data_IF_711414952950
#
_entry.id   IF_711414952950
#
_cell.length_a   1.000
_cell.length_b   1.000
_cell.length_c   1.000
_cell.angle_alpha   90.00
_cell.angle_beta   90.00
_cell.angle_gamma   90.00
#
_symmetry.space_group_name_H-M   'P 1'
#
loop_
_entity.id
_entity.type
_entity.pdbx_description
1 polymer ?
#
# COMPACT_ATOMS: atom_id res chain seq x y z
N UNK A 1 -10.10 -28.60 7.00
CA UNK A 1 -10.53 -30.02 7.82
C UNK A 1 -11.02 -29.70 9.20
N UNK A 2 -9.78 -29.02 10.21
CA UNK A 2 -10.64 -28.31 11.61
C UNK A 2 -11.64 -27.91 11.70
N UNK A 3 -11.76 -26.81 10.51
CA UNK A 3 -13.65 -25.91 10.97
C UNK A 3 -14.64 -27.00 10.54
N UNK A 4 -14.56 -28.00 9.59
CA UNK A 4 -15.37 -28.95 8.93
C UNK A 4 -15.66 -30.53 9.63
N UNK A 5 -14.81 -30.36 10.78
CA UNK A 5 -14.68 -31.32 11.57
C UNK A 5 -14.36 -32.57 11.10
N UNK A 6 -13.29 -32.23 9.78
CA UNK A 6 -12.66 -33.85 8.66
C UNK A 6 -11.75 -34.27 8.89
N UNK A 7 -11.83 -35.52 9.33
CA UNK A 7 -10.80 -36.48 9.11
C UNK A 7 -10.16 -36.98 7.65
N UNK A 8 -8.90 -37.03 7.91
CA UNK A 8 -8.23 -37.22 6.13
C UNK A 8 -9.18 -38.26 5.44
N UNK A 9 -9.50 -39.01 5.96
CA UNK A 9 -10.07 -40.26 5.34
C UNK A 9 -11.10 -40.10 4.41
N UNK A 10 -11.86 -39.37 5.22
CA UNK A 10 -13.06 -38.11 4.72
C UNK A 10 -13.07 -37.39 3.79
N UNK A 11 -11.54 -36.66 3.76
CA UNK A 11 -11.37 -35.83 2.45
C UNK A 11 -11.04 -36.15 1.37
N UNK A 12 -10.25 -37.45 1.59
CA UNK A 12 -9.90 -38.05 0.37
C UNK A 12 -10.99 -38.90 -0.60
N UNK A 13 -11.96 -39.21 0.34
CA UNK A 13 -13.43 -40.14 -0.11
C UNK A 13 -14.09 -39.11 -0.89
N UNK A 14 -14.44 -38.17 -0.45
CA UNK A 14 -15.24 -36.92 -0.72
C UNK A 14 -14.55 -35.77 -1.26
N UNK A 15 -13.62 -36.02 -1.90
CA UNK A 15 -12.77 -34.65 -2.66
C UNK A 15 -13.85 -34.30 -3.69
N UNK A 16 -14.40 -35.17 -4.60
CA UNK A 16 -15.33 -34.42 -5.22
C UNK A 16 -16.42 -33.89 -4.87
N UNK A 17 -16.70 -33.81 -3.86
CA UNK A 17 -18.21 -32.64 -3.40
C UNK A 17 -17.59 -31.45 -2.33
N UNK A 18 -16.56 -32.08 -2.24
CA UNK A 18 -16.03 -30.68 -1.02
C UNK A 18 -15.17 -29.70 -2.10
N UNK A 19 -15.43 -28.45 -1.09
CA UNK A 19 -15.01 -26.99 -1.63
C UNK A 19 -13.48 -26.70 -1.28
N UNK A 20 -12.26 -26.81 -1.83
CA UNK A 20 -11.25 -26.79 -1.51
C UNK A 20 -10.54 -25.00 -1.58
N UNK A 21 -10.21 -24.66 -0.74
CA UNK A 21 -9.47 -23.11 -0.38
C UNK A 21 -8.33 -23.10 -2.03
N UNK A 22 -8.88 -21.81 -2.60
CA UNK A 22 -8.19 -21.58 -4.15
C UNK A 22 -6.89 -22.20 -3.93
N UNK A 23 -5.93 -21.87 -2.82
CA UNK A 23 -4.55 -21.61 -2.43
C UNK A 23 -4.16 -23.25 -2.98
N UNK A 24 -5.03 -24.25 -2.54
CA UNK A 24 -4.85 -25.82 -2.41
C UNK A 24 -5.03 -26.07 -4.23
N UNK A 25 -6.20 -26.25 -4.45
CA UNK A 25 -6.63 -25.97 -6.00
C UNK A 25 -5.20 -25.35 -6.73
N UNK A 26 -4.85 -24.49 -7.02
CA UNK A 26 -3.68 -23.85 -7.28
C UNK A 26 -2.52 -24.93 -7.47
N UNK A 27 -2.11 -24.83 -6.16
CA UNK A 27 -0.94 -26.17 -6.02
C UNK A 27 -1.44 -27.51 -6.75
N UNK A 28 -2.29 -27.74 -6.30
CA UNK A 28 -2.72 -29.11 -7.34
C UNK A 28 -2.55 -29.06 -8.65
N UNK A 29 -2.89 -27.71 -9.08
CA UNK A 29 -3.15 -27.32 -10.83
C UNK A 29 -1.35 -27.37 -11.15
N UNK A 30 -0.59 -27.21 -10.25
CA UNK A 30 0.82 -27.56 -10.82
C UNK A 30 1.35 -25.44 -10.76
N UNK A 31 0.78 -24.39 -10.30
CA UNK A 31 0.92 -22.92 -10.76
C UNK A 31 2.44 -22.68 -9.70
N UNK A 32 2.48 -23.36 -8.14
CA UNK A 32 3.70 -23.28 -7.63
C UNK A 32 4.89 -24.38 -8.00
N UNK A 33 4.69 -25.59 -9.20
CA UNK A 33 6.11 -26.13 -9.32
C UNK A 33 4.87 -27.60 -9.29
N UNK A 34 5.94 -29.15 -9.57
CA UNK A 34 5.36 -30.33 -9.13
C UNK A 34 6.48 -31.09 -8.22
N UNK A 35 5.98 -31.23 -7.35
CA UNK A 35 6.76 -31.48 -5.72
C UNK A 35 7.19 -33.30 -6.57
N UNK A 36 8.29 -33.83 -5.59
CA UNK A 36 9.29 -35.30 -5.91
C UNK A 36 7.56 -35.82 -5.39
N UNK A 37 8.31 -36.91 -6.15
CA UNK A 37 7.32 -38.16 -7.35
C UNK A 37 5.51 -38.10 -7.04
N UNK A 38 5.76 -36.55 -7.88
CA UNK A 38 4.15 -36.07 -8.10
C UNK A 38 3.30 -35.87 -7.52
N UNK A 39 2.22 -35.77 -7.51
CA UNK A 39 0.60 -35.70 -7.14
C UNK A 39 -0.08 -37.19 -6.33
N UNK A 40 -0.55 -37.27 -5.47
CA UNK A 40 -1.03 -38.39 -5.28
C UNK A 40 -3.02 -38.39 -5.98
N UNK A 41 -2.82 -38.85 -6.87
CA UNK A 41 -3.69 -39.54 -7.81
C UNK A 41 -4.48 -41.36 -7.00
N UNK A 42 -5.88 -40.75 -6.75
CA UNK A 42 -7.01 -40.31 -7.41
C UNK A 42 -7.71 -38.34 -7.19
N UNK A 43 -7.10 -38.42 -5.75
CA UNK A 43 -6.95 -37.08 -5.22
C UNK A 43 -6.55 -36.06 -6.09
N UNK A 44 -5.76 -35.34 -6.47
CA UNK A 44 -5.85 -34.77 -7.45
C UNK A 44 -6.68 -34.33 -8.71
N UNK A 45 -6.84 -35.63 -9.05
CA UNK A 45 -8.36 -35.80 -10.24
C UNK A 45 -9.56 -35.34 -9.51
N UNK A 46 -9.68 -35.98 -8.30
CA UNK A 46 -11.11 -35.61 -7.48
C UNK A 46 -10.81 -34.21 -7.44
N UNK A 47 -10.19 -33.63 -7.26
CA UNK A 47 -10.41 -31.98 -6.30
C UNK A 47 -10.15 -30.98 -7.68
N UNK A 48 -9.36 -31.20 -9.03
CA UNK A 48 -9.03 -30.66 -9.96
C UNK A 48 -10.13 -30.57 -11.04
N UNK A 49 -11.11 -31.70 -10.91
CA UNK A 49 -12.23 -32.31 -11.86
C UNK A 49 -11.67 -31.70 -13.55
N UNK A 50 -12.23 -30.78 -13.36
CA UNK A 50 -12.57 -30.26 -14.97
C UNK A 50 -10.84 -29.08 -14.77
N UNK A 51 -10.48 -28.86 -14.05
CA UNK A 51 -9.47 -27.76 -14.21
C UNK A 51 -8.02 -28.05 -14.96
N UNK A 52 -7.65 -27.17 -15.72
CA UNK A 52 -6.66 -27.04 -16.31
C UNK A 52 -5.71 -27.12 -15.48
N UNK A 53 -4.47 -28.44 -15.96
CA UNK A 53 -3.23 -29.13 -15.29
C UNK A 53 -2.10 -28.08 -16.50
N UNK A 54 -1.03 -27.75 -15.47
CA UNK A 54 0.14 -27.39 -15.77
C UNK A 54 1.24 -28.13 -15.58
N UNK A 55 1.59 -28.83 -16.85
CA UNK A 55 2.83 -29.49 -16.68
C UNK A 55 4.61 -28.86 -16.71
N UNK A 56 5.14 -29.05 -15.65
CA UNK A 56 6.57 -28.30 -15.53
C UNK A 56 6.74 -27.00 -15.27
N UNK A 57 7.53 -26.46 -15.34
CA UNK A 57 7.93 -25.31 -14.67
C UNK A 57 6.59 -23.90 -15.43
N UNK A 58 6.03 -23.44 -14.65
CA UNK A 58 5.08 -22.29 -14.79
C UNK A 58 5.49 -21.19 -15.19
N UNK A 59 6.55 -20.52 -15.14
CA UNK A 59 7.50 -19.46 -15.68
C UNK A 59 7.53 -19.51 -17.10
N UNK A 60 7.92 -20.82 -17.79
CA UNK A 60 7.70 -20.97 -18.89
C UNK A 60 7.07 -20.76 -20.20
N UNK A 61 6.09 -21.15 -19.63
CA UNK A 61 4.41 -20.78 -20.30
C UNK A 61 4.17 -19.20 -20.65
N UNK A 62 4.61 -18.32 -19.25
CA UNK A 62 4.42 -17.17 -19.55
C UNK A 62 5.19 -16.38 -20.67
N UNK A 63 4.36 -15.07 -21.49
CA UNK A 63 4.93 -14.58 -22.17
C UNK A 63 5.87 -13.38 -21.46
N UNK A 64 6.80 -13.22 -22.41
CA UNK A 64 7.77 -12.06 -21.57
C UNK A 64 6.99 -10.68 -21.44
N UNK A 65 7.13 -10.33 -20.29
CA UNK A 65 6.69 -8.60 -19.93
C UNK A 65 7.69 -7.62 -20.53
N UNK A 66 7.21 -6.71 -21.27
CA UNK A 66 7.53 -5.13 -21.73
C UNK A 66 7.30 -4.15 -20.90
N UNK A 67 9.04 -4.19 -20.17
CA UNK A 67 8.95 -2.75 -19.29
C UNK A 67 9.03 -1.39 -19.58
N UNK A 68 9.37 -1.22 -21.00
CA UNK A 68 9.04 -0.64 -21.56
C UNK A 68 7.56 0.48 -21.62
N UNK A 69 6.96 -0.80 -22.40
CA UNK A 69 5.60 -0.38 -22.19
C UNK A 69 5.21 -0.14 -20.81
N UNK A 70 5.40 -0.45 -19.75
CA UNK A 70 5.06 -0.30 -18.40
C UNK A 70 5.52 0.34 -17.66
N UNK A 71 7.39 1.69 -18.04
CA UNK A 71 7.53 2.83 -17.49
C UNK A 71 6.65 3.62 -18.56
N UNK A 72 6.57 3.80 -19.45
CA UNK A 72 5.64 4.30 -20.44
C UNK A 72 4.35 5.12 -19.42
N UNK A 73 3.32 3.57 -19.68
CA UNK A 73 2.04 3.90 -18.77
C UNK A 73 2.51 4.61 -17.22
N UNK A 74 3.15 4.29 -16.32
CA UNK A 74 3.42 4.77 -15.07
C UNK A 74 4.08 6.29 -15.42
N UNK A 75 5.06 6.73 -16.63
CA UNK A 75 5.42 8.12 -16.31
C UNK A 75 4.14 9.09 -16.92
N UNK A 76 3.39 8.49 -17.57
CA UNK A 76 1.87 9.21 -18.18
C UNK A 76 0.68 9.09 -16.99
N UNK A 77 0.74 8.54 -16.34
CA UNK A 77 0.12 8.14 -14.56
C UNK A 77 0.47 9.48 -13.63
N UNK A 78 1.72 8.81 -13.29
CA UNK A 78 2.33 9.70 -11.65
C UNK A 78 3.53 10.67 -11.99
N UNK A 79 3.38 11.13 -13.73
CA UNK A 79 4.71 12.13 -13.84
C UNK A 79 6.28 11.90 -14.10
N UNK A 80 6.88 12.24 -14.70
CA UNK A 80 8.23 11.96 -14.70
C UNK A 80 9.08 11.51 -13.94
N UNK A 81 9.07 11.45 -12.38
CA UNK A 81 9.94 11.06 -11.50
C UNK A 81 9.68 9.94 -10.91
N UNK A 82 9.50 8.88 -12.11
CA UNK A 82 9.88 7.43 -12.26
C UNK A 82 10.81 6.50 -11.80
N UNK A 83 11.58 5.87 -11.40
CA UNK A 83 12.73 5.19 -11.03
C UNK A 83 12.39 4.30 -12.21
N UNK A 84 13.84 3.40 -11.92
CA UNK A 84 13.74 1.38 -12.50
C UNK A 84 13.11 0.40 -11.43
N UNK A 85 13.58 0.97 -10.08
CA UNK A 85 12.88 0.66 -8.97
C UNK A 85 11.24 0.48 -8.74
N UNK A 86 11.37 1.72 -9.07
CA UNK A 86 9.38 1.67 -9.75
C UNK A 86 8.86 0.65 -10.05
N UNK A 87 9.32 0.72 -11.38
CA UNK A 87 8.72 0.26 -12.65
C UNK A 87 8.85 -1.63 -12.08
N UNK A 88 10.37 -1.65 -11.46
CA UNK A 88 9.96 -3.47 -10.58
C UNK A 88 9.08 -3.39 -9.94
N UNK A 89 8.54 -2.82 -9.11
CA UNK A 89 7.87 -2.68 -7.47
C UNK A 89 6.29 -2.87 -8.50
N UNK A 90 6.14 -1.89 -9.38
CA UNK A 90 4.98 -1.96 -9.96
C UNK A 90 4.92 -3.19 -11.32
N UNK A 91 5.77 -3.72 -11.33
CA UNK A 91 5.80 -5.32 -12.16
C UNK A 91 5.29 -6.68 -11.53
N UNK A 92 5.73 -6.55 -10.08
CA UNK A 92 5.64 -7.48 -9.34
C UNK A 92 4.24 -7.45 -8.05
N UNK A 93 3.74 -5.88 -8.04
CA UNK A 93 2.58 -5.48 -7.15
C UNK A 93 1.81 -4.39 -7.72
N UNK A 94 1.37 -4.60 -8.76
CA UNK A 94 0.36 -3.31 -9.63
C UNK A 94 -0.14 -2.50 -8.78
N UNK A 95 -0.97 -3.07 -8.02
CA UNK A 95 -2.28 -2.64 -7.22
C UNK A 95 -1.28 -2.14 -5.38
N UNK A 96 -0.49 -2.67 -5.25
CA UNK A 96 -0.05 -2.19 -3.85
C UNK A 96 0.87 -0.79 -4.34
N UNK A 97 1.73 -0.77 -5.35
CA UNK A 97 1.87 0.72 -6.14
C UNK A 97 1.53 1.90 -6.50
N UNK A 98 0.23 1.20 -6.97
CA UNK A 98 -0.63 2.06 -7.14
C UNK A 98 -1.27 3.17 -6.08
N UNK A 99 -1.66 2.07 -4.71
CA UNK A 99 -2.19 2.43 -3.74
C UNK A 99 -0.83 3.24 -3.08
N UNK A 100 0.43 2.75 -2.97
CA UNK A 100 1.44 3.62 -2.52
C UNK A 100 1.64 4.73 -2.77
N UNK A 101 1.75 4.87 -4.40
CA UNK A 101 1.49 6.30 -5.36
C UNK A 101 0.55 7.16 -4.64
N UNK A 102 -0.46 7.13 -4.66
CA UNK A 102 -1.93 7.52 -4.01
C UNK A 102 -1.44 8.26 -3.16
N UNK A 103 -0.89 7.00 -2.28
CA UNK A 103 -0.60 7.70 -0.87
C UNK A 103 0.37 8.70 -0.79
N UNK A 104 1.70 8.51 -1.58
CA UNK A 104 2.67 9.37 -1.28
C UNK A 104 1.90 10.47 -1.67
N UNK A 105 1.52 10.96 -3.15
CA UNK A 105 0.81 12.19 -3.77
C UNK A 105 -0.36 12.71 -2.64
N UNK A 106 -1.36 12.18 -1.74
CA UNK A 106 -1.84 12.86 -0.66
C UNK A 106 -0.90 13.10 0.34
N UNK A 107 -0.19 12.27 0.94
CA UNK A 107 0.88 12.66 2.21
C UNK A 107 1.88 12.96 2.09
N UNK A 108 2.72 13.06 0.91
CA UNK A 108 4.17 13.89 0.94
C UNK A 108 4.88 12.65 1.05
N UNK A 109 6.42 12.83 1.83
CA UNK A 109 7.67 11.76 1.99
C UNK A 109 7.07 11.78 3.96
N UNK A 110 6.68 10.20 3.85
CA UNK A 110 6.44 10.23 5.58
C UNK A 110 7.42 9.27 6.19
N UNK A 111 8.43 9.04 5.37
CA UNK A 111 9.51 8.32 5.59
C UNK A 111 10.54 9.41 7.06
N UNK A 112 10.41 10.40 6.78
CA UNK A 112 11.48 11.00 7.50
C UNK A 112 10.80 11.49 9.20
N UNK A 113 9.12 11.08 9.26
CA UNK A 113 8.70 10.91 10.62
C UNK A 113 9.00 9.99 11.37
N UNK A 114 9.40 10.02 12.82
CA UNK A 114 9.33 9.09 13.75
C UNK A 114 8.72 7.78 14.15
N UNK A 115 9.00 6.58 14.48
CA UNK A 115 8.11 5.46 13.90
C UNK A 115 6.81 5.77 15.32
N UNK A 116 6.71 6.82 16.02
CA UNK A 116 5.61 6.92 17.12
C UNK A 116 4.90 8.18 16.45
N UNK A 117 5.25 8.93 15.66
CA UNK A 117 4.37 10.07 15.25
C UNK A 117 3.85 9.24 14.02
N UNK A 118 4.60 8.54 13.19
CA UNK A 118 3.91 7.66 12.23
C UNK A 118 2.63 7.20 12.79
N UNK A 119 2.73 6.30 13.73
CA UNK A 119 1.84 5.32 13.88
C UNK A 119 0.67 6.15 15.27
N UNK A 120 1.26 6.48 16.20
CA UNK A 120 -0.32 7.60 16.89
C UNK A 120 -0.56 8.73 16.72
N UNK A 121 0.36 9.80 15.86
CA UNK A 121 0.35 11.09 15.21
C UNK A 121 1.17 11.90 16.71
N UNK A 122 0.68 13.16 16.54
CA UNK A 122 1.51 14.34 17.29
C UNK A 122 0.74 14.55 18.62
N UNK A 123 0.61 14.64 19.71
CA UNK A 123 -0.07 15.33 20.93
C UNK A 123 -0.29 16.66 20.77
N UNK A 124 -1.32 16.76 21.52
CA UNK A 124 -1.41 18.28 21.50
C UNK A 124 -0.31 18.99 22.09
N UNK A 125 0.02 20.34 21.72
CA UNK A 125 0.93 21.17 21.98
C UNK A 125 1.80 20.33 22.10
N UNK A 126 2.41 19.39 21.39
CA UNK A 126 3.64 18.56 20.89
C UNK A 126 4.73 19.30 20.04
N UNK A 127 5.85 19.36 19.79
CA UNK A 127 6.59 19.79 19.13
C UNK A 127 7.43 19.38 18.61
N UNK A 128 7.86 18.86 16.82
CA UNK A 128 8.42 17.67 16.55
C UNK A 128 9.22 18.11 15.41
N UNK A 129 10.54 17.73 15.10
CA UNK A 129 11.45 17.99 14.34
C UNK A 129 11.18 16.71 13.01
N UNK A 130 10.93 17.37 11.67
CA UNK A 130 11.33 16.39 10.42
C UNK A 130 12.32 16.73 10.01
N UNK A 131 13.55 16.31 10.28
CA UNK A 131 14.55 16.34 9.07
C UNK A 131 14.63 15.46 8.13
N UNK A 132 14.68 16.03 7.18
CA UNK A 132 14.73 15.53 5.28
C UNK A 132 15.85 14.80 4.89
N UNK A 133 15.92 13.36 4.96
CA UNK A 133 17.63 13.04 4.51
C UNK A 133 18.30 13.42 3.45
N UNK A 134 17.15 13.58 2.31
CA UNK A 134 17.93 14.14 1.33
C UNK A 134 18.09 15.86 1.45
N UNK A 135 17.60 16.49 1.91
CA UNK A 135 18.36 17.97 2.32
C UNK A 135 18.73 18.16 3.64
N UNK A 136 19.93 17.40 4.28
CA UNK A 136 20.61 18.32 5.52
C UNK A 136 20.43 19.91 5.88
N UNK A 137 19.94 20.34 5.18
CA UNK A 137 19.90 21.88 5.73
C UNK A 137 18.41 22.39 5.93
N UNK A 138 17.76 21.56 5.76
CA UNK A 138 15.65 22.12 6.03
C UNK A 138 15.21 21.13 7.17
N UNK A 139 15.20 21.80 8.17
CA UNK A 139 14.82 20.94 9.40
C UNK A 139 12.95 21.72 9.91
N UNK A 140 12.13 21.33 9.65
CA UNK A 140 10.71 21.66 9.95
C UNK A 140 10.25 21.38 11.35
N UNK A 141 10.06 22.18 12.45
CA UNK A 141 9.29 22.20 13.42
C UNK A 141 7.35 22.28 13.09
N UNK A 142 6.92 21.29 13.67
CA UNK A 142 5.70 21.03 13.73
C UNK A 142 5.00 21.28 15.10
N UNK A 143 4.41 22.21 15.46
CA UNK A 143 3.68 22.37 16.30
C UNK A 143 1.71 22.41 16.21
N UNK A 144 1.79 21.25 16.79
CA UNK A 144 0.31 20.64 16.70
C UNK A 144 -0.90 21.52 17.80
N UNK A 145 -1.02 22.28 17.80
CA UNK A 145 -1.65 23.41 18.25
C UNK A 145 -3.06 23.32 19.08
N UNK A 146 -3.65 22.82 18.32
CA UNK A 146 -5.51 22.44 18.31
C UNK A 146 -6.02 21.75 17.60
N UNK A 147 -6.88 20.75 18.10
CA UNK A 147 -7.19 19.71 17.36
C UNK A 147 -8.84 20.04 17.45
N UNK A 148 -9.66 20.19 16.46
CA UNK A 148 -11.44 20.81 16.35
C UNK A 148 -11.76 19.85 16.53
N UNK A 149 -13.02 19.65 17.47
CA UNK A 149 -14.00 18.45 17.81
C UNK A 149 -14.69 18.60 16.16
N UNK A 150 -15.25 17.52 15.47
CA UNK A 150 -15.86 17.29 14.31
C UNK A 150 -17.05 17.61 13.76
N UNK A 151 -17.73 18.36 14.82
CA UNK A 151 -18.88 19.45 15.06
C UNK A 151 -18.54 20.91 14.62
N UNK A 152 -17.06 21.11 14.89
CA UNK A 152 -16.81 22.41 15.05
C UNK A 152 -16.47 23.13 13.48
N UNK A 153 -15.91 22.16 12.64
CA UNK A 153 -15.42 22.57 11.51
C UNK A 153 -16.43 22.64 10.69
N UNK A 154 -17.71 22.30 10.51
CA UNK A 154 -18.74 22.77 9.68
C UNK A 154 -19.14 24.29 9.94
N UNK A 155 -18.95 24.92 11.28
CA UNK A 155 -19.21 26.28 12.05
C UNK A 155 -18.05 27.21 11.50
N UNK A 156 -16.63 26.96 11.38
CA UNK A 156 -15.92 27.57 10.82
C UNK A 156 -15.21 27.78 9.55
N UNK A 157 -15.83 26.63 8.62
CA UNK A 157 -15.87 26.86 7.23
C UNK A 157 -16.84 28.00 6.56
N UNK A 158 -18.00 28.06 7.37
CA UNK A 158 -18.92 28.40 6.66
C UNK A 158 -19.03 30.51 7.44
N UNK A 159 -17.90 30.71 8.39
CA UNK A 159 -17.39 31.91 8.53
C UNK A 159 -15.95 32.51 8.26
N UNK A 160 -15.36 31.96 7.34
CA UNK A 160 -14.48 32.06 6.57
C UNK A 160 -12.94 32.79 7.87
N UNK A 161 -13.40 32.51 9.08
CA UNK A 161 -12.30 32.64 10.25
C UNK A 161 -10.69 32.14 10.19
N UNK A 162 -10.92 31.20 8.44
CA UNK A 162 -9.54 30.65 9.04
C UNK A 162 -7.79 31.61 8.12
N UNK A 163 -8.37 32.61 7.36
CA UNK A 163 -7.46 33.74 6.82
C UNK A 163 -6.62 34.98 7.96
N UNK A 164 -7.01 35.27 8.95
CA UNK A 164 -7.15 35.83 9.96
C UNK A 164 -6.25 35.64 11.12
N UNK A 165 -5.30 34.90 11.95
CA UNK A 165 -4.04 34.81 12.28
C UNK A 165 -3.17 34.84 12.42
N UNK A 166 -2.14 36.60 12.10
CA UNK A 166 -1.07 37.09 12.92
C UNK A 166 0.17 36.71 12.33
N UNK A 167 0.74 37.39 10.84
CA UNK A 167 1.95 37.77 10.54
C UNK A 167 3.31 37.70 11.76
N UNK A 168 4.15 37.34 11.84
CA UNK A 168 5.16 37.39 12.84
C UNK A 168 5.99 38.05 11.96
N UNK A 169 7.54 39.22 11.79
CA UNK A 169 7.81 40.27 10.96
C UNK A 169 8.95 39.17 10.32
N UNK A 170 9.07 37.86 10.79
CA UNK A 170 10.71 37.49 9.70
C UNK A 170 10.17 36.34 9.43
N UNK A 171 9.70 35.86 7.92
CA UNK A 171 9.70 34.88 7.42
C UNK A 171 8.98 34.15 6.01
N UNK A 172 9.59 34.06 5.16
CA UNK A 172 9.36 33.46 4.39
C UNK A 172 8.14 32.30 4.05
N UNK A 173 6.74 32.97 3.77
CA UNK A 173 5.96 31.79 4.16
C UNK A 173 5.67 31.01 2.63
N UNK A 174 6.85 30.08 2.25
CA UNK A 174 6.11 28.61 1.54
C UNK A 174 4.81 28.32 1.77
N UNK A 175 3.89 28.21 1.03
CA UNK A 175 2.74 27.73 1.19
C UNK A 175 3.29 26.13 0.64
N UNK A 176 2.82 24.68 1.73
CA UNK A 176 2.72 23.58 1.48
C UNK A 176 1.63 23.13 0.97
N UNK A 177 1.31 23.01 -0.08
CA UNK A 177 0.01 21.94 -0.28
C UNK A 177 -0.04 20.76 0.10
N UNK A 178 -0.86 20.91 1.22
CA UNK A 178 -2.21 20.17 1.66
C UNK A 178 -1.71 18.11 2.20
N UNK A 179 -1.72 18.03 2.99
CA UNK A 179 -1.36 16.51 3.58
C UNK A 179 -2.89 16.41 4.13
N UNK A 180 -3.50 15.27 3.80
CA UNK A 180 -4.97 15.11 4.11
C UNK A 180 -4.74 14.54 5.68
N UNK A 181 -4.16 13.63 6.07
CA UNK A 181 -3.87 13.16 7.12
C UNK A 181 -3.81 14.72 8.61
N UNK A 182 -3.51 15.98 7.98
CA UNK A 182 -3.41 16.98 8.81
C UNK A 182 -4.30 17.81 8.11
N UNK A 183 -5.54 17.44 8.39
CA UNK A 183 -6.66 18.67 8.04
C UNK A 183 -6.34 20.18 9.08
N UNK A 184 -5.39 21.05 7.85
CA UNK A 184 -5.17 22.41 8.94
C UNK A 184 -3.87 21.94 9.97
N UNK A 185 -2.90 21.71 9.93
CA UNK A 185 -1.53 22.03 10.52
C UNK A 185 -0.62 23.16 9.81
N UNK A 186 -0.91 24.45 10.18
CA UNK A 186 0.02 25.43 9.68
C UNK A 186 1.28 25.35 10.24
N UNK A 187 2.21 24.74 9.17
CA UNK A 187 3.96 24.53 9.21
C UNK A 187 3.99 26.01 9.95
N UNK A 188 4.88 26.54 11.03
CA UNK A 188 5.63 27.35 11.29
C UNK A 188 7.03 27.32 10.68
N UNK A 189 7.34 27.77 9.38
CA UNK A 189 8.88 27.73 9.17
C UNK A 189 9.71 28.41 9.92
N UNK A 190 10.13 28.36 11.30
CA UNK A 190 11.35 29.46 11.83
C UNK A 190 12.41 29.36 10.72
#
# INVERSE_FOLDING_TARGET
>A
MVQNNLTRAEVEERADELSFPLSVVEFLQGYVGIPHGGFPEPFRSKVLKSLPRIDGRPGASLPPMDFKSLEEGLRATHGDDITPEDVMSAAMYPKVFQEFKEFTANFGPVDCLSTRLFLDGPKIAEEFEVSNHLHHSHCFYITNLIVFPATALLACYAHNIISNMHESPHGHVNEVKNFPLLKKVHVIVK
#
